data_IF_742173979710
#
_entry.id   IF_742173979710
#
_cell.length_a   1.000
_cell.length_b   1.000
_cell.length_c   1.000
_cell.angle_alpha   90.00
_cell.angle_beta   90.00
_cell.angle_gamma   90.00
#
_symmetry.space_group_name_H-M   'P 1'
#
loop_
_entity.id
_entity.type
_entity.pdbx_description
1 polymer ?
#
# COMPACT_ATOMS: atom_id res chain seq x y z
N UNK A 1 -1.64 -12.00 20.41
CA UNK A 1 -1.13 -10.62 21.39
C UNK A 1 -0.45 -9.76 20.13
N UNK A 2 -0.52 -8.67 20.26
CA UNK A 2 0.38 -7.69 19.63
C UNK A 2 2.21 -8.49 20.51
N UNK A 3 3.40 -7.51 19.82
CA UNK A 3 4.38 -7.25 20.42
C UNK A 3 4.25 -6.65 21.36
N UNK A 4 3.46 -5.47 21.35
CA UNK A 4 3.64 -4.38 22.38
C UNK A 4 2.86 -4.86 23.47
N UNK A 5 1.60 -5.77 23.58
CA UNK A 5 1.30 -5.90 24.79
C UNK A 5 1.91 -7.20 25.59
N UNK A 6 2.92 -8.09 24.43
CA UNK A 6 3.86 -8.88 24.92
C UNK A 6 4.69 -8.60 26.35
N UNK A 7 5.04 -7.03 25.62
CA UNK A 7 6.66 -6.50 26.13
C UNK A 7 5.61 -5.78 27.57
N UNK A 8 5.01 -5.03 28.06
CA UNK A 8 3.98 -4.79 28.59
C UNK A 8 2.91 -5.44 29.70
N UNK A 9 3.47 -7.10 29.57
CA UNK A 9 2.70 -7.97 29.89
C UNK A 9 3.40 -8.31 31.69
N UNK A 10 2.36 -8.31 32.14
CA UNK A 10 2.56 -9.07 33.95
C UNK A 10 3.44 -10.00 34.26
N UNK A 11 3.50 -10.70 33.80
CA UNK A 11 4.34 -11.99 33.71
C UNK A 11 5.59 -11.60 33.11
N UNK A 12 6.35 -11.87 34.26
CA UNK A 12 7.67 -11.43 33.78
C UNK A 12 8.59 -12.37 32.58
N UNK A 13 8.24 -13.49 32.52
CA UNK A 13 8.78 -14.36 31.44
C UNK A 13 8.26 -14.27 29.99
N UNK A 14 7.03 -13.28 29.86
CA UNK A 14 6.11 -13.40 28.69
C UNK A 14 6.97 -12.08 27.93
N UNK A 15 7.33 -11.04 29.18
CA UNK A 15 7.66 -9.67 29.14
C UNK A 15 9.34 -9.80 28.64
N UNK A 16 9.81 -10.39 29.16
CA UNK A 16 11.21 -10.45 28.77
C UNK A 16 11.12 -11.17 27.18
N UNK A 17 10.15 -12.17 27.01
CA UNK A 17 9.69 -12.87 25.80
C UNK A 17 9.54 -11.61 24.55
N UNK A 18 8.60 -11.06 24.95
CA UNK A 18 7.94 -9.93 24.04
C UNK A 18 9.03 -8.80 23.60
N UNK A 19 10.33 -7.95 24.74
CA UNK A 19 11.22 -7.66 24.45
C UNK A 19 11.96 -8.11 23.24
N UNK A 20 12.47 -9.63 23.41
CA UNK A 20 13.11 -10.39 22.45
C UNK A 20 12.91 -10.13 21.20
N UNK A 21 11.49 -10.53 20.92
CA UNK A 21 11.21 -10.29 19.76
C UNK A 21 10.64 -9.72 19.25
N UNK A 22 10.33 -8.11 20.03
CA UNK A 22 10.71 -6.70 19.24
C UNK A 22 12.41 -6.41 18.74
N UNK A 23 13.25 -6.96 19.75
CA UNK A 23 14.40 -5.96 19.17
C UNK A 23 15.22 -7.19 18.06
N UNK A 24 15.01 -8.25 17.91
CA UNK A 24 15.27 -9.42 17.15
C UNK A 24 14.13 -9.41 15.64
N UNK A 25 13.22 -8.57 15.68
CA UNK A 25 12.24 -9.21 14.84
C UNK A 25 11.67 -8.20 14.15
N UNK A 26 11.04 -6.93 14.91
CA UNK A 26 10.27 -5.86 14.96
C UNK A 26 11.17 -4.86 14.66
N UNK A 27 12.32 -4.50 15.82
CA UNK A 27 13.01 -2.84 15.82
C UNK A 27 13.59 -2.29 14.72
N UNK A 28 14.22 -3.51 13.66
CA UNK A 28 15.29 -3.69 12.78
C UNK A 28 14.93 -3.18 11.92
N UNK A 29 13.66 -4.31 11.32
CA UNK A 29 12.53 -4.07 10.42
C UNK A 29 11.72 -2.91 9.89
N UNK A 30 11.70 -2.74 11.03
CA UNK A 30 10.01 -1.23 11.04
C UNK A 30 11.25 0.28 10.51
N UNK A 31 12.34 0.01 11.85
CA UNK A 31 13.04 1.49 11.57
C UNK A 31 13.62 1.09 10.11
N UNK A 32 13.87 0.01 9.19
CA UNK A 32 14.50 -0.43 7.89
C UNK A 32 13.58 0.43 6.89
N UNK A 33 12.62 -0.13 7.03
CA UNK A 33 11.03 0.04 5.91
C UNK A 33 10.93 1.31 6.55
N UNK A 34 10.50 1.92 7.52
CA UNK A 34 10.11 3.49 7.56
C UNK A 34 11.05 4.60 7.59
N UNK A 35 12.29 3.87 7.54
CA UNK A 35 13.49 5.31 7.68
C UNK A 35 13.93 6.09 8.80
N UNK A 36 12.86 5.97 9.85
CA UNK A 36 12.74 7.10 11.19
C UNK A 36 13.04 5.29 12.39
N UNK A 37 13.52 6.01 13.66
CA UNK A 37 13.75 4.99 14.51
C UNK A 37 12.62 4.51 14.73
N UNK A 38 12.24 3.07 15.37
CA UNK A 38 11.40 2.25 16.05
C UNK A 38 10.50 3.00 16.65
N UNK A 39 10.68 4.00 17.36
CA UNK A 39 9.81 4.96 18.26
C UNK A 39 9.30 5.96 17.78
N UNK A 40 9.56 6.43 16.59
CA UNK A 40 8.97 7.40 15.89
C UNK A 40 7.49 6.79 14.89
N UNK A 41 7.99 5.54 14.70
CA UNK A 41 6.89 4.59 13.80
C UNK A 41 5.23 4.73 14.85
N UNK A 42 4.21 5.15 14.28
CA UNK A 42 2.95 4.67 14.97
C UNK A 42 3.07 3.51 15.47
N UNK A 43 2.27 2.91 17.02
CA UNK A 43 2.31 2.07 16.74
C UNK A 43 1.34 1.07 16.90
N UNK A 44 -0.04 1.54 15.54
CA UNK A 44 -0.63 0.52 15.11
C UNK A 44 0.31 -0.10 13.78
N UNK A 45 1.19 0.11 13.42
CA UNK A 45 2.53 -0.39 12.54
C UNK A 45 2.94 -1.22 12.60
N UNK A 46 3.38 -1.32 14.03
CA UNK A 46 4.03 -2.33 14.85
C UNK A 46 3.09 -3.51 15.29
N UNK A 47 1.60 -3.10 16.07
CA UNK A 47 0.73 -3.89 16.13
C UNK A 47 -0.01 -4.60 15.29
N UNK A 48 0.40 -4.48 14.04
CA UNK A 48 -0.65 -5.13 12.79
C UNK A 48 0.05 -6.37 12.86
N UNK A 49 1.04 -6.73 12.92
CA UNK A 49 1.31 -8.28 13.22
C UNK A 49 1.26 -9.18 14.40
N UNK A 50 0.44 -9.91 14.96
CA UNK A 50 0.51 -10.36 16.17
C UNK A 50 1.78 -12.03 16.45
N UNK A 51 1.77 -12.11 17.42
CA UNK A 51 2.93 -12.96 17.36
C UNK A 51 2.03 -14.02 18.62
N UNK A 52 1.70 -15.19 17.73
CA UNK A 52 1.18 -16.27 18.01
C UNK A 52 1.53 -17.49 18.50
N UNK A 53 1.70 -17.89 19.78
CA UNK A 53 2.10 -18.85 20.44
C UNK A 53 1.39 -20.45 19.90
N UNK A 54 1.96 -20.78 19.23
CA UNK A 54 1.16 -22.39 18.80
C UNK A 54 2.13 -23.22 17.70
N UNK A 55 1.46 -23.75 17.29
CA UNK A 55 2.17 -24.78 16.22
C UNK A 55 1.94 -24.50 14.53
N UNK A 56 1.19 -23.09 14.68
CA UNK A 56 0.42 -22.56 13.29
C UNK A 56 1.66 -21.76 13.01
N UNK A 57 2.65 -22.41 11.78
CA UNK A 57 4.05 -21.17 11.69
C UNK A 57 3.24 -20.18 10.47
N UNK A 58 2.00 -20.02 9.84
CA UNK A 58 1.84 -18.95 9.04
C UNK A 58 2.02 -17.60 9.34
N UNK A 59 2.71 -16.79 8.63
CA UNK A 59 2.38 -15.16 8.98
C UNK A 59 1.34 -14.50 9.45
N UNK A 60 -0.31 -14.82 8.42
CA UNK A 60 -0.95 -14.19 8.63
C UNK A 60 -2.42 -15.68 8.88
N UNK A 61 -3.34 -15.07 9.68
CA UNK A 61 -4.14 -16.01 10.20
C UNK A 61 -5.11 -15.83 9.02
N UNK A 62 -5.09 -15.68 8.23
CA UNK A 62 -6.87 -15.50 7.14
C UNK A 62 -7.18 -17.04 6.63
N UNK A 63 -8.15 -17.15 6.50
CA UNK A 63 -8.91 -18.43 6.04
C UNK A 63 -8.55 -18.74 4.60
N UNK A 64 -8.43 -17.86 3.98
CA UNK A 64 -7.72 -17.81 2.32
C UNK A 64 -6.88 -17.10 1.98
N UNK A 65 -5.67 -17.91 1.93
CA UNK A 65 -4.42 -17.70 1.38
C UNK A 65 -3.72 -18.07 -0.27
N UNK A 66 -4.30 -17.16 -1.09
CA UNK A 66 -4.16 -17.30 -2.00
C UNK A 66 -3.09 -16.99 -3.05
N UNK A 67 -2.54 -17.30 -4.50
CA UNK A 67 -1.61 -16.98 -5.41
C UNK A 67 -2.71 -17.02 -6.47
N UNK A 68 -2.57 -16.13 -7.38
CA UNK A 68 -3.36 -16.15 -9.14
C UNK A 68 -2.28 -17.40 -9.87
N UNK A 69 -3.19 -17.94 -9.74
CA UNK A 69 -2.25 -19.08 -10.77
C UNK A 69 -1.20 -18.31 -12.38
N UNK A 70 -1.86 -17.89 -12.53
CA UNK A 70 -2.09 -17.07 -13.92
C UNK A 70 -1.31 -16.25 -13.52
N UNK A 71 -0.97 -15.14 -12.73
CA UNK A 71 -0.26 -13.86 -12.17
C UNK A 71 -1.42 -13.05 -11.77
N UNK A 72 -1.47 -12.11 -11.02
CA UNK A 72 -1.77 -10.80 -10.79
C UNK A 72 -2.83 -9.59 -11.84
N UNK A 73 -1.65 -9.54 -13.36
CA UNK A 73 -2.17 -9.18 -14.54
C UNK A 73 -3.33 -9.75 -14.46
N UNK A 74 -3.29 -11.17 -15.10
CA UNK A 74 -4.91 -12.05 -15.25
C UNK A 74 -5.84 -11.61 -14.66
N UNK A 75 -6.04 -11.31 -12.94
CA UNK A 75 -7.04 -10.83 -12.20
C UNK A 75 -7.54 -9.37 -12.83
N UNK A 76 -6.48 -8.80 -13.42
CA UNK A 76 -6.94 -7.08 -13.61
C UNK A 76 -7.56 -7.46 -15.23
N UNK A 77 -7.24 -7.87 -15.91
CA UNK A 77 -7.51 -8.25 -17.40
C UNK A 77 -8.92 -8.93 -17.25
N UNK A 78 -9.08 -9.84 -16.10
CA UNK A 78 -10.43 -10.28 -16.14
C UNK A 78 -11.58 -9.18 -15.79
N UNK A 79 -10.93 -8.55 -14.86
CA UNK A 79 -12.05 -7.21 -14.26
C UNK A 79 -12.26 -6.54 -15.33
N UNK A 80 -11.49 -5.93 -16.16
CA UNK A 80 -11.34 -4.86 -16.85
C UNK A 80 -12.59 -5.82 -18.26
N UNK A 81 -12.58 -6.70 -18.18
CA UNK A 81 -13.59 -7.42 -19.61
C UNK A 81 -14.96 -7.19 -19.75
N UNK A 82 -14.86 -5.98 -19.48
CA UNK A 82 -16.44 -5.43 -19.23
C UNK A 82 -16.75 -4.40 -20.64
N UNK A 83 -17.93 -4.53 -21.03
CA UNK A 83 -18.45 -3.53 -22.65
C UNK A 83 -18.27 -2.02 -21.80
N UNK A 84 -18.56 -2.08 -20.84
CA UNK A 84 -18.77 -0.45 -20.03
C UNK A 84 -17.36 0.03 -19.51
N UNK A 85 -16.18 -0.54 -19.89
CA UNK A 85 -15.24 -0.20 -19.23
C UNK A 85 -14.08 -0.76 -20.27
N UNK A 86 -13.33 0.98 -20.20
CA UNK A 86 -12.38 1.09 -20.75
C UNK A 86 -11.11 1.29 -20.39
N UNK A 87 -10.00 0.78 -20.27
CA UNK A 87 -8.86 0.60 -19.98
C UNK A 87 -7.83 1.63 -20.63
N UNK A 88 -6.97 2.98 -20.70
CA UNK A 88 -5.94 3.12 -21.20
C UNK A 88 -4.76 2.84 -20.39
N UNK A 89 -4.07 2.68 -21.00
CA UNK A 89 -2.26 2.38 -20.28
C UNK A 89 -1.36 3.48 -21.10
N UNK A 90 -0.32 3.81 -20.20
CA UNK A 90 0.72 4.47 -20.74
C UNK A 90 0.13 6.50 -20.84
N UNK A 91 -0.82 6.55 -20.22
CA UNK A 91 -1.55 7.78 -19.77
C UNK A 91 -1.55 8.54 -18.07
N UNK A 92 -0.88 9.96 -18.35
CA UNK A 92 -0.76 9.68 -17.03
C UNK A 92 -1.45 10.83 -16.97
N UNK A 93 -2.59 11.12 -15.78
CA UNK A 93 -4.12 11.62 -15.90
C UNK A 93 -3.54 12.90 -15.35
N UNK A 94 -2.70 13.52 -15.28
CA UNK A 94 -1.97 14.82 -15.18
C UNK A 94 -2.09 15.79 -16.33
N UNK A 95 -1.98 14.59 -17.69
CA UNK A 95 -2.14 15.59 -18.60
C UNK A 95 -3.05 15.85 -19.40
N UNK A 96 -4.07 15.12 -18.66
CA UNK A 96 -5.43 15.58 -18.87
C UNK A 96 -6.71 16.18 -18.45
N UNK A 97 -6.17 16.00 -16.70
CA UNK A 97 -7.18 16.33 -15.73
C UNK A 97 -7.10 18.01 -15.17
N UNK A 98 -7.55 18.86 -15.29
CA UNK A 98 -7.43 20.41 -14.71
C UNK A 98 -8.85 20.71 -13.63
N UNK A 99 -7.79 20.93 -12.69
CA UNK A 99 -9.03 21.01 -11.82
C UNK A 99 -9.03 23.16 -11.38
N UNK A 100 -10.18 23.58 -11.63
CA UNK A 100 -10.67 25.09 -11.75
C UNK A 100 -10.70 25.50 -10.22
N UNK A 101 -10.15 26.81 -10.03
CA UNK A 101 -10.62 27.14 -8.38
C UNK A 101 -11.72 27.73 -8.23
N UNK A 102 -12.95 27.36 -9.50
CA UNK A 102 -14.25 27.65 -8.81
C UNK A 102 -15.04 26.56 -8.93
N UNK A 103 -14.37 25.20 -8.76
CA UNK A 103 -14.53 23.80 -8.65
C UNK A 103 -15.11 23.04 -9.81
N UNK A 104 -14.73 24.02 -11.06
CA UNK A 104 -15.27 22.97 -12.47
C UNK A 104 -13.75 22.01 -12.07
N UNK A 105 -14.28 20.74 -12.99
CA UNK A 105 -13.13 20.15 -13.22
C UNK A 105 -13.37 19.78 -14.78
N UNK A 106 -11.77 19.60 -15.44
CA UNK A 106 -11.99 19.44 -17.35
C UNK A 106 -11.08 18.06 -17.19
N UNK A 107 -11.36 17.39 -18.22
CA UNK A 107 -10.69 16.40 -18.69
C UNK A 107 -10.76 16.37 -20.32
N UNK A 108 -9.55 15.95 -20.43
CA UNK A 108 -9.07 16.12 -21.92
C UNK A 108 -9.74 17.72 -22.83
N UNK A 109 -9.88 18.95 -21.83
CA UNK A 109 -10.17 20.16 -22.54
C UNK A 109 -11.33 20.45 -21.61
N UNK A 110 -12.23 19.44 -21.68
CA UNK A 110 -13.63 19.16 -21.90
C UNK A 110 -14.02 19.74 -20.61
N UNK A 111 -15.36 19.97 -19.99
CA UNK A 111 -15.57 20.21 -18.57
C UNK A 111 -16.58 18.88 -18.62
N UNK A 112 -15.97 17.82 -17.31
CA UNK A 112 -16.22 16.84 -16.70
C UNK A 112 -17.22 16.69 -15.46
N UNK A 113 -18.41 16.68 -15.51
CA UNK A 113 -19.14 16.64 -14.86
C UNK A 113 -19.56 15.05 -14.04
N UNK A 114 -18.74 14.34 -14.80
CA UNK A 114 -18.69 12.87 -14.18
C UNK A 114 -18.13 12.45 -12.76
N UNK A 115 -18.61 11.22 -11.82
CA UNK A 115 -17.76 10.62 -11.08
C UNK A 115 -16.14 10.58 -11.66
N UNK A 116 -15.33 11.05 -10.37
CA UNK A 116 -13.66 11.38 -10.81
C UNK A 116 -13.29 10.59 -9.22
N UNK A 117 -12.31 9.54 -9.81
CA UNK A 117 -12.36 8.60 -8.45
C UNK A 117 -10.39 8.62 -8.88
N UNK A 118 -9.36 9.53 -7.96
CA UNK A 118 -7.84 9.51 -8.39
C UNK A 118 -7.49 8.49 -6.69
N UNK A 119 -6.58 7.99 -7.36
CA UNK A 119 -5.76 6.78 -6.65
C UNK A 119 -3.94 7.39 -6.55
N UNK A 120 -3.70 8.07 -7.29
CA UNK A 120 -2.54 9.08 -6.91
C UNK A 120 -2.30 9.16 -5.60
N UNK A 121 -1.41 10.41 -5.90
CA UNK A 121 -0.92 11.13 -4.44
C UNK A 121 -1.48 12.41 -4.50
N UNK A 122 -2.68 12.43 -3.35
CA UNK A 122 -3.30 13.67 -3.36
C UNK A 122 -2.20 15.68 -3.81
N UNK A 123 -1.15 15.23 -3.06
CA UNK A 123 0.50 16.23 -3.23
C UNK A 123 0.52 16.24 -4.68
N UNK A 124 -0.06 15.45 -5.73
CA UNK A 124 0.22 15.39 -7.20
C UNK A 124 -0.36 16.53 -7.45
N UNK A 125 -1.50 15.65 -7.47
CA UNK A 125 -3.19 16.46 -7.73
C UNK A 125 -2.87 17.85 -7.59
N UNK A 126 -2.47 18.06 -6.31
CA UNK A 126 -2.88 20.17 -5.81
C UNK A 126 -1.43 20.75 -6.16
N UNK A 127 -0.70 19.96 -7.34
CA UNK A 127 0.79 20.32 -7.59
C UNK A 127 1.74 21.12 -6.63
N UNK A 128 1.52 20.43 -5.16
CA UNK A 128 2.18 20.54 -4.13
C UNK A 128 2.21 21.67 -3.12
N UNK A 129 1.12 22.48 -3.14
CA UNK A 129 0.29 23.66 -2.92
C UNK A 129 0.42 23.61 -1.17
N UNK A 130 0.45 22.92 -0.40
CA UNK A 130 1.11 22.68 0.52
C UNK A 130 2.55 22.50 1.17
N UNK A 131 3.35 21.69 0.43
CA UNK A 131 4.11 21.02 0.20
C UNK A 131 4.22 19.35 0.13
N UNK A 132 5.14 18.54 -0.30
CA UNK A 132 5.56 17.24 -0.21
C UNK A 132 4.82 16.26 0.62
N UNK A 133 4.01 15.66 0.61
CA UNK A 133 3.51 14.57 1.47
C UNK A 133 4.63 13.10 1.61
N UNK A 134 5.19 12.83 2.57
CA UNK A 134 5.86 11.86 2.34
C UNK A 134 6.02 10.55 2.36
N UNK A 135 6.55 9.71 1.59
CA UNK A 135 5.91 8.15 1.43
C UNK A 135 7.23 7.51 1.49
N UNK A 136 7.38 6.19 1.38
CA UNK A 136 8.37 5.53 0.84
C UNK A 136 8.97 4.73 -0.39
N UNK A 137 9.78 4.42 -1.17
CA UNK A 137 9.76 3.71 -1.88
C UNK A 137 10.88 3.10 -1.52
N UNK A 138 10.74 1.80 -2.71
CA UNK A 138 11.74 0.16 -2.82
C UNK A 138 12.42 0.47 -4.12
N UNK A 139 14.14 -0.10 -4.16
CA UNK A 139 14.71 -0.19 -4.77
C UNK A 139 14.80 -1.51 -5.32
N UNK A 140 14.59 -2.25 -6.25
CA UNK A 140 13.98 -3.70 -6.58
C UNK A 140 15.35 -4.02 -7.48
N UNK A 141 15.71 -5.17 -6.72
CA UNK A 141 17.33 -5.97 -7.07
C UNK A 141 16.38 -7.41 -7.63
N UNK A 142 16.22 -7.26 -9.20
CA UNK A 142 16.26 -9.20 -9.37
C UNK A 142 17.69 -9.32 -10.04
N UNK A 143 17.60 -11.05 -9.08
CA UNK A 143 18.67 -11.67 -9.98
C UNK A 143 18.21 -13.17 -10.35
N UNK A 144 18.61 -13.53 -11.30
CA UNK A 144 18.37 -14.95 -11.59
C UNK A 144 19.55 -16.33 -11.80
N UNK A 145 19.25 -16.82 -11.12
CA UNK A 145 20.50 -17.78 -10.20
C UNK A 145 20.11 -19.48 -11.04
N UNK A 146 21.40 -19.87 -11.49
CA UNK A 146 21.72 -21.07 -12.13
C UNK A 146 21.83 -22.37 -11.00
N UNK A 147 20.34 -22.14 -10.10
CA UNK A 147 20.21 -23.41 -8.91
C UNK A 147 19.18 -23.10 -8.77
N UNK A 148 18.44 -24.60 -8.30
CA UNK A 148 16.96 -25.31 -8.34
C UNK A 148 16.26 -24.34 -7.10
N UNK A 149 17.18 -23.65 -5.79
CA UNK A 149 16.68 -23.56 -5.01
C UNK A 149 17.55 -22.35 -4.55
N UNK A 150 17.02 -21.01 -3.92
CA UNK A 150 17.89 -20.07 -3.58
C UNK A 150 17.57 -19.82 -1.59
N UNK A 151 16.40 -20.20 -1.33
CA UNK A 151 15.90 -20.12 0.37
C UNK A 151 14.91 -20.98 0.46
N UNK A 152 15.19 -21.51 1.53
CA UNK A 152 13.86 -22.76 2.25
C UNK A 152 12.39 -21.96 2.15
N UNK A 153 12.01 -20.81 1.99
CA UNK A 153 11.06 -20.45 2.42
C UNK A 153 10.13 -19.15 0.69
N UNK A 154 9.12 -19.16 0.11
CA UNK A 154 8.97 -18.15 -0.87
C UNK A 154 9.92 -16.73 -0.44
N UNK A 155 9.38 -16.35 1.00
CA UNK A 155 9.78 -14.93 1.32
C UNK A 155 10.58 -15.21 2.67
N UNK A 156 11.86 -14.37 3.02
CA UNK A 156 12.50 -14.55 4.02
C UNK A 156 12.62 -12.66 4.18
N UNK A 157 12.09 -12.42 5.37
CA UNK A 157 12.42 -11.28 5.94
C UNK A 157 14.27 -11.21 6.74
N UNK A 158 14.82 -10.03 6.65
CA UNK A 158 15.98 -9.66 7.18
C UNK A 158 16.05 -8.73 8.07
N UNK A 159 15.69 -8.80 9.18
CA UNK A 159 15.35 -7.57 10.47
C UNK A 159 16.93 -6.71 11.18
N UNK A 160 17.98 -7.47 10.73
CA UNK A 160 18.48 -6.93 11.35
C UNK A 160 19.70 -6.26 10.31
N UNK A 161 21.16 -6.88 10.35
CA UNK A 161 22.15 -6.57 9.45
C UNK A 161 22.10 -6.34 8.28
N UNK A 162 21.49 -6.40 7.09
CA UNK A 162 21.88 -6.73 6.01
C UNK A 162 20.69 -5.02 5.62
N UNK A 163 21.14 -4.52 4.13
CA UNK A 163 20.92 -3.54 3.64
C UNK A 163 19.06 -3.63 3.06
N UNK A 164 18.76 -4.70 3.08
CA UNK A 164 17.77 -4.97 2.01
C UNK A 164 16.58 -5.19 3.60
N UNK A 165 15.57 -5.33 3.22
CA UNK A 165 14.43 -5.80 4.14
C UNK A 165 13.71 -7.56 4.10
N UNK A 166 14.24 -8.00 2.70
CA UNK A 166 13.12 -9.42 2.27
C UNK A 166 14.06 -9.87 0.87
N UNK A 167 13.64 -11.30 0.95
CA UNK A 167 14.32 -11.67 -0.25
C UNK A 167 12.87 -12.92 -0.82
N UNK A 168 12.23 -12.63 -1.91
CA UNK A 168 11.93 -13.65 -2.50
C UNK A 168 12.03 -14.15 -3.58
N UNK A 169 11.74 -15.25 -3.29
CA UNK A 169 11.96 -16.26 -4.45
C UNK A 169 10.51 -16.75 -5.09
N UNK A 170 10.70 -16.61 -6.58
CA UNK A 170 9.50 -16.18 -6.83
C UNK A 170 8.51 -17.86 -7.42
N UNK A 171 9.49 -18.67 -8.06
CA UNK A 171 9.03 -19.90 -8.35
C UNK A 171 8.67 -20.88 -7.01
N UNK A 172 8.56 -20.34 -5.97
CA UNK A 172 8.03 -20.99 -4.23
C UNK A 172 7.20 -20.15 -3.93
N UNK A 173 6.91 -18.82 -4.40
CA UNK A 173 5.55 -18.13 -4.36
C UNK A 173 4.61 -18.58 -5.41
N UNK A 174 5.14 -18.75 -6.76
CA UNK A 174 3.60 -18.74 -8.08
C UNK A 174 3.65 -20.56 -8.46
N UNK A 175 4.30 -21.20 -7.61
CA UNK A 175 4.06 -22.50 -7.81
C UNK A 175 5.11 -23.29 -9.10
N UNK A 176 5.39 -22.07 -9.47
CA UNK A 176 6.12 -22.92 -11.09
C UNK A 176 7.43 -23.43 -10.83
N UNK A 177 7.42 -25.42 -11.71
CA UNK A 177 7.96 -26.26 -11.68
C UNK A 177 9.34 -25.48 -12.54
N UNK A 178 10.15 -24.99 -12.56
CA UNK A 178 11.67 -24.98 -13.56
C UNK A 178 12.56 -25.56 -12.92
N UNK A 179 13.84 -26.62 -13.26
CA UNK A 179 15.03 -27.23 -12.59
C UNK A 179 15.92 -26.53 -13.35
N UNK A 180 16.99 -25.87 -12.33
CA UNK A 180 18.46 -25.39 -12.78
C UNK A 180 18.46 -24.26 -12.50
N UNK A 181 17.41 -23.51 -12.51
CA UNK A 181 17.27 -21.60 -12.33
C UNK A 181 15.84 -21.37 -11.36
N UNK A 182 16.47 -20.45 -10.74
CA UNK A 182 15.61 -19.48 -10.05
C UNK A 182 15.69 -17.97 -10.05
N UNK A 183 14.80 -17.46 -9.76
CA UNK A 183 14.67 -15.73 -9.74
C UNK A 183 13.89 -15.40 -8.60
N UNK A 184 15.40 -14.58 -7.97
CA UNK A 184 14.39 -13.76 -6.27
C UNK A 184 14.63 -12.16 -6.44
N UNK A 185 14.09 -11.80 -5.79
CA UNK A 185 14.37 -10.09 -5.82
C UNK A 185 14.77 -9.66 -4.27
N UNK A 186 15.59 -8.65 -3.97
CA UNK A 186 16.07 -8.40 -3.13
C UNK A 186 15.15 -6.81 -3.68
N UNK A 187 14.37 -6.53 -1.72
CA UNK A 187 14.03 -5.14 -1.72
C UNK A 187 14.67 -4.31 -0.54
N UNK A 188 14.78 -3.22 -1.05
CA UNK A 188 15.55 -2.11 -0.17
C UNK A 188 14.96 -1.03 0.02
N UNK A 189 14.82 -0.65 1.06
CA UNK A 189 13.97 0.24 1.28
C UNK A 189 14.30 1.86 1.44
N UNK A 190 13.60 2.92 0.87
CA UNK A 190 14.30 4.14 0.58
C UNK A 190 13.55 5.36 0.89
N UNK A 191 13.39 6.41 0.93
CA UNK A 191 12.80 7.34 0.83
C UNK A 191 11.80 7.66 -0.47
N UNK A 192 10.88 8.44 -0.49
CA UNK A 192 10.36 8.68 -2.04
C UNK A 192 10.71 10.02 -2.03
N UNK A 193 11.31 10.54 -3.57
CA UNK A 193 12.09 11.66 -3.55
C UNK A 193 11.20 12.28 -5.16
N UNK A 194 10.42 11.57 -5.65
CA UNK A 194 9.59 11.62 -6.65
C UNK A 194 10.69 12.14 -8.01
N UNK A 195 11.84 11.18 -7.92
CA UNK A 195 12.80 11.49 -9.20
C UNK A 195 12.53 10.28 -10.07
N UNK A 196 13.06 10.43 -11.12
CA UNK A 196 12.72 9.38 -12.71
C UNK A 196 12.94 7.88 -12.17
N UNK A 197 11.87 7.05 -12.38
CA UNK A 197 11.64 5.73 -12.28
C UNK A 197 11.45 5.26 -10.60
N UNK A 198 10.96 6.40 -9.68
CA UNK A 198 10.93 5.99 -8.43
C UNK A 198 9.24 5.92 -8.67
N UNK A 199 8.81 4.43 -7.54
CA UNK A 199 7.49 4.75 -6.98
C UNK A 199 6.95 5.03 -5.68
N UNK A 200 5.98 5.73 -5.29
CA UNK A 200 5.69 5.60 -3.96
C UNK A 200 4.78 4.51 -3.57
N UNK A 201 5.50 3.59 -2.61
CA UNK A 201 4.75 2.22 -2.21
C UNK A 201 4.18 2.64 -0.93
N UNK A 202 4.27 3.46 -0.01
CA UNK A 202 4.38 3.40 1.68
C UNK A 202 3.55 4.84 2.25
N UNK A 203 2.85 5.47 2.41
CA UNK A 203 2.18 6.56 3.19
C UNK A 203 3.54 6.74 4.39
N UNK A 204 4.01 7.56 4.59
CA UNK A 204 4.71 7.72 6.27
C UNK A 204 3.46 8.36 7.05
N UNK A 205 2.73 7.56 7.93
CA UNK A 205 1.26 7.96 8.79
C UNK A 205 2.35 8.43 10.21
N UNK A 206 2.25 9.76 10.49
CA UNK A 206 2.20 10.28 11.64
C UNK A 206 1.72 11.33 11.91
N UNK A 207 1.65 11.95 12.89
CA UNK A 207 1.05 13.37 13.65
C UNK A 207 1.06 14.46 12.39
N UNK A 208 2.04 14.56 12.29
CA UNK A 208 2.52 16.16 11.42
C UNK A 208 1.74 15.74 9.77
N UNK A 209 2.59 14.71 9.30
CA UNK A 209 2.33 14.19 8.02
C UNK A 209 0.22 13.91 7.86
N UNK A 210 -0.07 13.56 9.07
CA UNK A 210 -1.73 13.55 8.76
C UNK A 210 -2.15 15.10 8.71
N UNK A 211 -1.65 15.48 9.09
CA UNK A 211 -2.25 17.31 9.08
C UNK A 211 -1.76 17.54 8.24
N UNK A 212 -0.78 17.75 7.24
CA UNK A 212 -0.93 17.72 5.95
C UNK A 212 -1.37 17.30 4.89
N UNK A 213 -1.63 16.01 5.38
CA UNK A 213 -2.91 15.23 4.46
C UNK A 213 -4.31 15.91 4.42
N UNK A 214 -4.30 16.42 6.10
CA UNK A 214 -5.67 17.01 6.09
C UNK A 214 -5.86 18.33 5.02
N UNK A 215 -4.84 19.39 5.35
CA UNK A 215 -5.11 20.44 4.58
C UNK A 215 -5.54 19.75 3.09
N UNK A 216 -4.48 18.79 2.36
CA UNK A 216 -4.92 18.56 1.10
C UNK A 216 -6.88 17.95 0.53
N UNK A 217 -6.73 17.11 1.79
CA UNK A 217 -8.31 16.30 1.92
C UNK A 217 -9.22 17.61 1.66
N UNK A 218 -9.12 18.76 2.91
CA UNK A 218 -10.24 19.95 2.78
C UNK A 218 -10.17 20.81 1.95
N UNK A 219 -8.87 20.99 0.46
CA UNK A 219 -8.33 21.72 -0.68
C UNK A 219 -9.22 20.82 -1.25
N UNK A 220 -9.49 19.59 -1.81
CA UNK A 220 -10.26 18.71 -2.60
C UNK A 220 -11.78 18.69 -2.42
N UNK A 221 -12.22 19.40 -1.12
CA UNK A 221 -13.63 19.12 -1.06
C UNK A 221 -14.54 20.06 -1.94
N UNK A 222 -13.49 21.20 -2.39
CA UNK A 222 -14.65 21.69 -3.66
C UNK A 222 -14.57 21.62 -4.79
N UNK A 223 -13.83 19.96 -5.24
CA UNK A 223 -15.00 19.07 -6.14
C UNK A 223 -15.89 18.01 -5.69
N UNK A 224 -17.04 18.35 -5.62
CA UNK A 224 -17.59 17.10 -5.13
C UNK A 224 -18.07 16.00 -5.92
N UNK A 225 -17.96 16.06 -7.06
CA UNK A 225 -17.76 14.61 -7.75
C UNK A 225 -16.04 14.07 -8.06
N UNK A 226 -14.58 14.63 -7.10
CA UNK A 226 -13.61 13.94 -6.93
C UNK A 226 -13.81 13.28 -5.72
N UNK A 227 -13.51 12.47 -5.70
CA UNK A 227 -13.33 11.18 -4.60
C UNK A 227 -12.16 10.80 -4.96
N UNK A 228 -11.49 10.39 -3.50
CA UNK A 228 -10.11 9.97 -2.95
C UNK A 228 -10.16 7.73 -2.81
N UNK A 229 -9.39 7.27 -3.37
CA UNK A 229 -9.55 5.78 -2.93
C UNK A 229 -7.96 5.17 -3.17
N UNK A 230 -7.48 4.92 -2.06
CA UNK A 230 -6.57 3.72 -2.13
C UNK A 230 -5.39 4.25 -1.24
N UNK A 231 -4.35 3.43 -1.19
CA UNK A 231 -3.21 3.96 -0.47
C UNK A 231 -2.79 5.15 -0.19
N UNK A 232 -2.21 5.37 -1.60
CA UNK A 232 -1.46 6.69 -1.42
C UNK A 232 -2.40 7.95 -2.01
N UNK A 233 -3.80 7.54 -2.43
CA UNK A 233 -5.09 8.95 -2.31
C UNK A 233 -5.76 9.10 -0.95
N UNK A 234 -5.46 8.34 0.01
CA UNK A 234 -6.34 8.10 1.46
C UNK A 234 -5.20 8.55 2.46
N UNK A 235 -3.89 8.51 1.97
CA UNK A 235 -2.79 8.85 2.55
C UNK A 235 -3.01 7.74 3.87
N UNK A 236 -3.11 6.60 3.70
CA UNK A 236 -3.16 4.90 4.75
C UNK A 236 -2.61 4.27 4.29
N UNK A 237 -2.02 3.40 4.74
CA UNK A 237 -1.93 1.65 4.26
C UNK A 237 -2.67 0.87 4.13
N UNK A 238 -3.12 0.18 3.36
CA UNK A 238 -3.65 -1.04 3.22
C UNK A 238 -3.04 -2.05 2.31
N UNK A 239 -3.48 -3.43 3.00
CA UNK A 239 -3.38 -4.64 1.92
C UNK A 239 -4.54 -4.53 0.72
N UNK A 240 -3.85 -5.52 -0.16
CA UNK A 240 -4.84 -5.69 -1.29
C UNK A 240 -6.47 -5.82 -0.77
N UNK A 241 -6.47 -6.93 0.24
CA UNK A 241 -7.76 -6.78 0.17
C UNK A 241 -8.36 -5.59 0.84
N UNK A 242 -8.13 -5.06 2.02
CA UNK A 242 -8.26 -3.21 2.26
C UNK A 242 -8.38 -2.74 1.28
N UNK A 243 -7.98 -2.48 0.56
CA UNK A 243 -8.07 -1.59 -0.93
C UNK A 243 -9.17 -2.16 -1.67
N UNK A 244 -9.08 -3.25 -1.69
CA UNK A 244 -10.60 -3.46 -2.66
C UNK A 244 -11.76 -2.99 -2.16
N UNK A 245 -11.96 -3.89 -0.43
CA UNK A 245 -12.67 -3.17 0.57
C UNK A 245 -13.06 -1.91 0.75
N UNK A 246 -12.17 -0.95 0.57
CA UNK A 246 -12.37 0.38 0.45
C UNK A 246 -13.06 0.73 -0.71
N UNK A 247 -12.28 0.26 -1.80
CA UNK A 247 -13.05 0.88 -3.30
C UNK A 247 -14.47 -0.14 -3.42
N UNK A 248 -15.10 -0.84 -2.85
CA UNK A 248 -16.25 -1.72 -2.64
C UNK A 248 -17.06 -0.53 -1.86
N UNK A 249 -17.02 0.02 -0.33
CA UNK A 249 -17.41 0.61 0.32
C UNK A 249 -17.87 2.17 -0.29
N UNK A 250 -16.65 2.93 -0.85
CA UNK A 250 -16.77 4.32 -1.57
C UNK A 250 -18.04 4.07 -2.92
N UNK A 251 -17.69 3.05 -3.52
CA UNK A 251 -18.73 2.53 -4.54
C UNK A 251 -20.27 2.95 -3.86
N UNK A 252 -20.35 2.35 -2.68
CA UNK A 252 -21.76 2.07 -2.06
C UNK A 252 -22.36 3.77 -1.74
N UNK A 253 -21.28 4.48 -1.09
CA UNK A 253 -21.24 5.93 -0.44
C UNK A 253 -21.66 6.46 -1.80
N UNK A 254 -21.21 6.31 -3.19
CA UNK A 254 -21.10 7.25 -4.23
C UNK A 254 -23.07 6.95 -4.74
N UNK A 255 -23.32 5.55 -5.10
CA UNK A 255 -24.28 5.38 -5.34
C UNK A 255 -25.41 5.55 -4.29
N UNK A 256 -25.13 5.95 -3.21
CA UNK A 256 -26.36 6.19 -2.17
C UNK A 256 -26.58 7.53 -2.51
N UNK A 257 -25.35 8.99 -2.61
CA UNK A 257 -25.64 9.68 -2.93
C UNK A 257 -26.34 10.50 -4.39
N UNK A 258 -25.75 9.64 -5.30
CA UNK A 258 -26.76 9.65 -6.78
C UNK A 258 -27.83 9.79 -6.60
N UNK A 259 -28.55 8.51 -5.69
CA UNK A 259 -29.96 8.10 -5.37
C UNK A 259 -30.88 9.23 -4.42
N UNK A 260 -30.01 9.57 -3.36
CA UNK A 260 -30.25 11.21 -3.09
C UNK A 260 -30.75 11.95 -3.94
N UNK A 261 -29.52 12.40 -4.57
CA UNK A 261 -29.92 13.56 -5.60
C UNK A 261 -30.92 13.55 -6.28
N UNK A 262 -31.19 12.07 -7.26
CA UNK A 262 -32.37 11.85 -7.76
C UNK A 262 -33.58 12.19 -7.63
N UNK A 263 -33.85 11.51 -5.72
CA UNK A 263 -34.58 11.67 -5.09
C UNK A 263 -35.17 13.27 -5.23
N UNK A 264 -34.27 13.83 -4.85
CA UNK A 264 -34.37 15.24 -4.26
C UNK A 264 -34.89 16.55 -5.47
N UNK A 265 -34.92 15.70 -6.79
CA UNK A 265 -34.87 16.86 -8.26
C UNK A 265 -36.31 16.02 -8.62
N UNK A 266 -36.97 15.24 -8.16
CA UNK A 266 -38.41 14.69 -8.26
C UNK A 266 -39.48 15.50 -6.85
#
# INVERSE_FOLDING_TARGET
>A
MTVLELMEHTDREIAELGQFVFDNVFKGYTAKQWGVPVLEVDRSVISRVPVVLGKDDRYFGDRYQLMPAEGYTKIFENLLQHKNIVCQTGVDVMDLLTLQPDGTMRFDGEVFDGIFIYTGMPDTLLQNCFGFLPYRSLRLEFETLQQNDFQSASVVNYPNSEDFTRITEFKKLTGQQKTGVTTILREYPMAFTANAGQEAYYPIENKQNRSLYEMYQKALQQWDNLYLCGRLAEYRYYNMDGAILRALELTQEILQKEKVCLAANV
#
